data_IF_007808393583
#
_entry.id   IF_007808393583
#
_cell.length_a   1.000
_cell.length_b   1.000
_cell.length_c   1.000
_cell.angle_alpha   90.00
_cell.angle_beta   90.00
_cell.angle_gamma   90.00
#
_symmetry.space_group_name_H-M   'P 1'
#
loop_
_entity.id
_entity.type
_entity.pdbx_description
1 polymer ?
#
# COMPACT_ATOMS: atom_id res chain seq x y z
N UNK A 1 -17.04 -15.06 53.87
CA UNK A 1 -17.06 -13.81 53.27
C UNK A 1 -15.67 -14.10 52.30
N UNK A 2 -14.69 -15.33 52.81
CA UNK A 2 -13.39 -14.96 51.67
C UNK A 2 -13.34 -15.40 51.03
N UNK A 3 -14.39 -16.55 50.29
CA UNK A 3 -14.30 -17.35 49.47
C UNK A 3 -14.54 -16.55 47.77
N UNK A 4 -15.99 -15.71 48.39
CA UNK A 4 -16.48 -14.78 47.17
C UNK A 4 -16.01 -13.65 46.30
N UNK A 5 -14.45 -13.04 47.54
CA UNK A 5 -13.24 -11.57 46.66
C UNK A 5 -12.43 -12.61 46.53
N UNK A 6 -12.16 -14.03 46.08
CA UNK A 6 -11.11 -15.11 45.81
C UNK A 6 -11.84 -15.23 44.19
N UNK A 7 -12.94 -15.70 43.95
CA UNK A 7 -13.58 -15.76 42.45
C UNK A 7 -13.35 -14.74 41.87
N UNK A 8 -14.19 -13.07 42.59
CA UNK A 8 -14.19 -12.03 41.47
C UNK A 8 -12.68 -11.76 41.26
N UNK A 9 -11.69 -12.28 42.13
CA UNK A 9 -9.97 -11.82 41.52
C UNK A 9 -9.78 -12.57 40.38
N UNK A 10 -9.80 -14.12 40.24
CA UNK A 10 -9.59 -15.08 38.92
C UNK A 10 -10.76 -14.54 37.79
N UNK A 11 -11.87 -13.95 38.35
CA UNK A 11 -12.35 -13.35 36.78
C UNK A 11 -11.68 -12.22 36.26
N UNK A 12 -11.43 -11.34 36.92
CA UNK A 12 -10.83 -10.15 36.58
C UNK A 12 -9.75 -10.27 35.67
N UNK A 13 -8.52 -11.22 36.30
CA UNK A 13 -7.62 -12.07 35.66
C UNK A 13 -7.82 -12.38 34.26
N UNK A 14 -8.73 -13.63 34.45
CA UNK A 14 -9.61 -13.94 32.67
C UNK A 14 -9.90 -12.71 31.88
N UNK A 15 -9.93 -11.93 32.52
CA UNK A 15 -10.40 -10.79 30.96
C UNK A 15 -9.27 -10.06 30.75
N UNK A 16 -8.18 -10.07 31.45
CA UNK A 16 -7.47 -9.06 31.05
C UNK A 16 -6.30 -9.98 30.04
N UNK A 17 -6.59 -11.27 30.28
CA UNK A 17 -5.68 -12.24 29.39
C UNK A 17 -6.25 -11.91 27.66
N UNK A 18 -7.58 -11.59 27.76
CA UNK A 18 -7.81 -11.65 26.25
C UNK A 18 -8.10 -10.34 25.20
N UNK A 19 -7.29 -9.41 25.68
CA UNK A 19 -7.11 -7.98 25.10
C UNK A 19 -5.82 -8.54 23.78
N UNK A 20 -6.06 -9.88 22.93
CA UNK A 20 -5.57 -10.02 21.96
C UNK A 20 -5.82 -8.69 20.98
N UNK A 21 -4.26 -7.47 20.71
CA UNK A 21 -4.21 -6.67 20.30
C UNK A 21 -4.27 -7.14 18.90
N UNK A 22 -5.71 -6.61 18.47
CA UNK A 22 -6.74 -6.56 16.79
C UNK A 22 -5.81 -5.29 16.37
N UNK A 23 -4.92 -5.86 15.58
CA UNK A 23 -3.87 -5.35 13.99
C UNK A 23 -5.09 -4.24 13.79
N UNK A 24 -4.64 -2.89 14.29
CA UNK A 24 -5.89 -1.89 13.82
C UNK A 24 -5.76 -1.77 12.31
N UNK A 25 -6.77 -2.18 11.48
CA UNK A 25 -7.23 -1.62 10.38
C UNK A 25 -7.98 -0.03 10.31
N UNK A 26 -7.48 0.58 9.61
CA UNK A 26 -8.29 1.66 8.93
C UNK A 26 -8.96 1.45 7.53
N UNK A 27 -10.25 2.22 7.04
CA UNK A 27 -10.88 1.96 6.16
C UNK A 27 -10.52 2.85 5.19
N UNK A 28 -9.88 2.68 4.06
CA UNK A 28 -10.07 3.74 3.37
C UNK A 28 -9.98 3.35 2.03
N UNK A 29 -9.35 4.11 0.77
CA UNK A 29 -10.02 4.08 -0.49
C UNK A 29 -8.88 4.65 -1.36
N UNK A 30 -8.73 3.40 -2.63
CA UNK A 30 -7.59 3.75 -3.60
C UNK A 30 -7.55 4.93 -4.39
N UNK A 31 -6.36 5.72 -4.13
CA UNK A 31 -7.19 6.69 -4.87
C UNK A 31 -6.45 7.12 -6.41
N UNK A 32 -5.27 5.94 -6.39
CA UNK A 32 -4.27 6.12 -7.33
C UNK A 32 -3.52 4.91 -7.60
N UNK A 33 -3.43 3.81 -9.17
CA UNK A 33 -2.47 3.50 -9.17
C UNK A 33 -2.07 3.30 -10.37
N UNK A 34 -0.69 3.52 -9.93
CA UNK A 34 0.20 3.52 -11.22
C UNK A 34 1.26 2.06 -10.97
N UNK A 35 1.29 1.81 -12.46
CA UNK A 35 2.34 0.41 -12.77
C UNK A 35 3.78 1.67 -13.94
N UNK A 36 4.62 1.32 -13.13
CA UNK A 36 5.71 2.05 -13.84
C UNK A 36 7.31 0.69 -13.96
N UNK A 37 8.38 1.26 -14.58
CA UNK A 37 9.32 -0.19 -14.64
C UNK A 37 10.42 1.56 -14.56
N UNK A 38 11.38 0.45 -13.58
CA UNK A 38 12.68 1.23 -13.99
C UNK A 38 13.49 0.22 -14.60
N UNK A 39 14.91 0.99 -15.65
CA UNK A 39 15.91 0.26 -16.19
C UNK A 39 16.80 0.38 -14.74
N UNK A 40 17.51 -0.52 -14.84
CA UNK A 40 18.50 -0.62 -14.39
C UNK A 40 19.66 -1.17 -14.96
N UNK A 41 20.94 -0.38 -14.70
CA UNK A 41 22.26 -1.28 -15.53
C UNK A 41 22.53 -2.60 -14.90
N UNK A 42 22.75 -3.75 -14.78
CA UNK A 42 23.31 -5.01 -14.31
C UNK A 42 25.08 -4.78 -14.46
N UNK A 43 25.45 -4.88 -15.68
CA UNK A 43 26.79 -4.64 -16.49
C UNK A 43 26.71 -4.04 -17.68
N UNK A 44 28.09 -4.34 -17.82
CA UNK A 44 28.60 -3.34 -19.08
C UNK A 44 29.51 -4.70 -19.80
N UNK A 45 29.17 -5.11 -21.27
CA UNK A 45 29.97 -5.87 -21.87
C UNK A 45 30.25 -4.61 -23.03
N UNK A 46 31.63 -4.77 -22.59
CA UNK A 46 32.60 -4.18 -23.34
C UNK A 46 32.04 -2.31 -23.07
N UNK A 47 31.58 -1.95 -24.24
CA UNK A 47 31.17 -0.40 -23.93
C UNK A 47 29.45 -0.16 -24.16
N UNK A 48 28.96 -1.83 -24.42
CA UNK A 48 27.16 -2.08 -24.18
C UNK A 48 26.63 -1.69 -22.89
N UNK A 49 25.94 -1.25 -21.88
CA UNK A 49 25.15 -1.51 -20.86
C UNK A 49 23.88 -2.50 -20.89
N UNK A 50 24.26 -4.01 -20.69
CA UNK A 50 23.38 -4.76 -20.03
C UNK A 50 22.38 -4.53 -19.59
N UNK A 51 20.65 -3.64 -19.92
CA UNK A 51 19.98 -3.39 -19.04
C UNK A 51 19.03 -4.59 -18.21
N UNK A 52 18.08 -4.44 -17.26
CA UNK A 52 16.87 -5.17 -16.51
C UNK A 52 16.14 -3.99 -16.42
N UNK A 53 14.65 -4.44 -17.41
CA UNK A 53 13.83 -3.33 -16.36
C UNK A 53 13.25 -3.87 -15.37
N UNK A 54 13.05 -3.65 -14.52
CA UNK A 54 12.00 -4.10 -13.23
C UNK A 54 10.97 -3.64 -12.94
N UNK A 55 9.81 -3.88 -12.89
CA UNK A 55 8.32 -3.21 -12.69
C UNK A 55 8.25 -3.44 -11.52
N UNK A 56 7.49 -2.47 -10.73
CA UNK A 56 6.89 -1.32 -9.80
C UNK A 56 6.09 -0.84 -10.14
N UNK A 57 4.87 -0.98 -8.85
CA UNK A 57 3.89 -0.61 -8.61
C UNK A 57 3.71 1.32 -7.41
N UNK A 58 3.62 1.76 -7.86
CA UNK A 58 3.23 2.91 -6.80
C UNK A 58 1.35 3.21 -6.38
N UNK A 59 1.15 3.17 -5.78
CA UNK A 59 -0.60 2.95 -4.81
C UNK A 59 -0.43 4.73 -3.74
N UNK A 60 -1.82 5.14 -4.10
CA UNK A 60 -1.92 6.30 -3.19
C UNK A 60 -3.21 5.78 -2.36
N UNK A 61 -3.54 5.66 -1.46
CA UNK A 61 -4.43 5.71 -0.72
C UNK A 61 -4.97 6.52 0.19
N UNK A 62 -6.23 6.68 0.14
CA UNK A 62 -6.88 7.83 0.77
C UNK A 62 -7.56 7.09 1.95
N UNK A 63 -7.02 7.56 3.34
CA UNK A 63 -7.33 7.14 4.86
C UNK A 63 -7.98 8.45 5.64
N UNK A 64 -9.21 8.60 5.47
CA UNK A 64 -9.59 9.89 5.88
C UNK A 64 -9.37 10.82 5.68
N UNK A 65 -8.74 11.63 6.04
CA UNK A 65 -8.27 13.21 5.54
C UNK A 65 -6.64 12.74 5.07
N UNK A 66 -6.24 12.21 4.99
CA UNK A 66 -4.89 12.07 4.64
C UNK A 66 -4.63 10.61 3.60
N UNK A 67 -3.71 11.29 2.49
CA UNK A 67 -3.39 10.49 1.41
C UNK A 67 -2.00 9.74 2.02
N UNK A 68 -1.87 8.61 1.98
CA UNK A 68 -0.63 7.97 2.01
C UNK A 68 -0.04 7.23 0.35
N UNK A 69 1.36 7.10 0.66
CA UNK A 69 1.95 6.81 -0.79
C UNK A 69 2.89 5.16 0.11
N UNK A 70 2.31 4.36 -1.21
CA UNK A 70 3.03 3.34 -1.19
C UNK A 70 3.96 2.51 -2.06
N UNK A 71 5.06 2.03 -2.37
CA UNK A 71 5.45 1.06 -3.69
C UNK A 71 5.79 -0.23 -3.25
N UNK A 72 5.10 -0.72 -4.14
CA UNK A 72 5.15 -2.27 -4.31
C UNK A 72 6.17 -2.71 -5.21
N UNK A 73 7.00 -3.30 -5.43
CA UNK A 73 8.37 -4.12 -5.98
C UNK A 73 8.28 -5.63 -5.72
N UNK A 74 7.54 -6.14 -6.99
CA UNK A 74 7.25 -7.52 -7.44
C UNK A 74 8.87 -8.58 -7.69
N UNK A 75 8.99 -9.66 -6.91
CA UNK A 75 10.09 -10.21 -6.35
C UNK A 75 10.14 -11.11 -7.37
N UNK A 76 8.84 -11.43 -7.75
CA UNK A 76 8.79 -12.40 -9.07
C UNK A 76 7.35 -11.54 -10.30
N UNK A 77 7.49 -12.39 -11.50
CA UNK A 77 6.56 -11.91 -12.50
C UNK A 77 5.25 -12.22 -12.26
N UNK A 78 4.83 -13.07 -11.47
CA UNK A 78 3.60 -13.38 -10.76
C UNK A 78 3.13 -12.33 -9.79
N UNK A 79 4.06 -11.67 -9.29
CA UNK A 79 3.73 -10.98 -8.02
C UNK A 79 2.76 -9.52 -8.83
N UNK A 80 1.83 -9.71 -9.18
CA UNK A 80 1.00 -8.38 -9.70
C UNK A 80 0.28 -7.97 -8.43
N UNK A 81 -0.35 -6.75 -8.70
CA UNK A 81 -1.62 -5.92 -8.06
C UNK A 81 -2.89 -6.85 -8.18
N UNK A 82 -3.46 -7.07 -7.28
CA UNK A 82 -4.75 -7.97 -7.14
C UNK A 82 -5.39 -6.75 -8.19
N UNK A 83 -6.39 -7.31 -9.15
CA UNK A 83 -7.08 -7.05 -10.23
C UNK A 83 -8.44 -6.13 -10.07
N UNK A 84 -8.84 -6.30 -8.60
CA UNK A 84 -9.77 -5.69 -8.04
C UNK A 84 -9.26 -4.09 -7.63
N UNK A 85 -8.03 -3.91 -7.18
CA UNK A 85 -7.39 -2.81 -6.59
C UNK A 85 -6.89 -1.72 -8.10
N UNK A 86 -8.31 -1.15 -8.27
CA UNK A 86 -8.27 0.18 -9.19
C UNK A 86 -9.00 1.38 -8.37
N UNK A 87 -8.70 2.67 -8.70
CA UNK A 87 -9.22 3.76 -8.37
C UNK A 87 -10.47 4.00 -8.02
N UNK A 88 -11.02 4.17 -6.88
CA UNK A 88 -12.13 3.79 -5.76
C UNK A 88 -12.65 2.84 -5.07
N UNK A 89 -11.72 1.59 -5.16
CA UNK A 89 -11.76 0.68 -4.15
C UNK A 89 -11.83 0.64 -3.04
N UNK A 90 -12.63 -0.15 -2.31
CA UNK A 90 -11.97 0.11 -0.53
C UNK A 90 -11.13 -0.46 -0.50
N UNK A 91 -10.16 -0.29 0.43
CA UNK A 91 -8.99 -1.24 1.32
C UNK A 91 -8.94 -0.95 2.50
N UNK A 92 -8.75 -2.05 3.36
CA UNK A 92 -7.97 -2.00 4.94
C UNK A 92 -6.69 -1.23 4.67
N UNK A 93 -6.36 -0.44 5.15
CA UNK A 93 -4.93 -0.23 5.22
C UNK A 93 -4.68 0.11 7.09
N UNK A 94 -2.92 -0.47 7.14
CA UNK A 94 -2.15 -0.58 8.52
C UNK A 94 -0.58 0.10 8.29
N UNK A 95 -0.99 0.57 8.82
CA UNK A 95 0.96 1.48 9.21
C UNK A 95 1.68 0.22 9.88
N UNK A 96 2.63 -0.17 9.39
CA UNK A 96 3.71 -1.36 10.29
C UNK A 96 4.61 -0.72 9.84
N UNK A 97 5.67 0.50 10.97
CA UNK A 97 6.89 0.45 10.87
C UNK A 97 7.04 1.91 9.37
N UNK A 98 7.59 1.07 8.67
CA UNK A 98 8.21 1.36 7.18
C UNK A 98 7.43 1.22 6.36
N UNK A 99 6.62 0.17 6.68
CA UNK A 99 5.45 -0.48 5.44
C UNK A 99 3.82 -0.07 5.65
N UNK A 100 3.24 0.11 4.70
CA UNK A 100 1.86 0.58 4.67
C UNK A 100 1.25 -0.56 4.14
N UNK A 101 0.75 -1.74 5.43
CA UNK A 101 0.41 -3.01 5.14
C UNK A 101 -1.77 -2.87 4.84
N UNK A 102 -1.45 -3.17 3.40
CA UNK A 102 -3.18 -3.06 2.41
C UNK A 102 -3.46 -4.27 2.07
N UNK A 103 -4.98 -4.41 2.73
CA UNK A 103 -5.68 -5.49 2.34
C UNK A 103 -7.02 -5.08 1.81
N UNK A 104 -7.77 -6.22 0.81
CA UNK A 104 -9.12 -6.22 1.32
C UNK A 104 -9.72 -6.29 2.16
N UNK A 105 -11.24 -6.09 2.51
CA UNK A 105 -12.17 -6.61 3.63
C UNK A 105 -11.64 -8.14 3.06
N UNK A 106 -11.30 -8.92 4.13
CA UNK A 106 -11.36 -9.98 4.44
C UNK A 106 -9.96 -11.09 3.16
N UNK A 107 -9.70 -10.04 2.40
CA UNK A 107 -8.70 -10.78 1.19
C UNK A 107 -7.26 -10.68 1.96
N UNK A 108 -6.00 -11.14 1.45
CA UNK A 108 -5.08 -11.05 1.80
C UNK A 108 -4.53 -9.91 1.25
N UNK A 109 -2.98 -10.05 2.39
CA UNK A 109 -2.01 -8.41 3.27
C UNK A 109 -1.34 -8.41 2.47
N UNK A 110 -1.03 -7.27 1.49
CA UNK A 110 0.02 -7.19 0.69
C UNK A 110 1.14 -5.70 1.30
N UNK A 111 2.34 -6.13 1.44
CA UNK A 111 2.88 -5.02 2.23
C UNK A 111 3.56 -4.17 1.01
N UNK A 112 3.38 -2.62 0.67
CA UNK A 112 4.07 -1.36 0.17
C UNK A 112 5.02 -0.39 1.11
N UNK A 113 6.22 -0.36 1.03
CA UNK A 113 6.99 -0.02 1.17
C UNK A 113 6.40 1.52 1.68
N UNK A 114 6.59 2.45 2.15
CA UNK A 114 6.30 3.87 2.22
C UNK A 114 6.97 4.75 1.38
N UNK A 115 6.12 5.58 0.30
CA UNK A 115 6.78 6.64 -0.62
C UNK A 115 7.05 7.81 -0.17
N UNK A 116 7.89 9.18 -0.24
CA UNK A 116 7.69 10.03 0.05
C UNK A 116 6.80 10.65 -1.17
N UNK A 117 5.64 11.34 -0.89
CA UNK A 117 4.93 11.79 -1.79
C UNK A 117 5.51 12.10 -3.54
N UNK A 118 5.30 10.86 -4.94
CA UNK A 118 5.48 11.01 -5.92
C UNK A 118 5.42 12.57 -6.53
N UNK A 119 6.87 13.03 -6.74
CA UNK A 119 6.47 14.64 -7.27
C UNK A 119 5.65 14.10 -8.84
N UNK A 120 4.56 14.66 -8.94
CA UNK A 120 3.37 14.56 -9.79
C UNK A 120 4.07 15.71 -10.79
N UNK A 121 4.51 14.51 -11.93
CA UNK A 121 5.13 15.43 -13.06
C UNK A 121 4.14 15.70 -13.67
N UNK A 122 3.43 17.37 -13.24
CA UNK A 122 2.79 17.86 -14.27
C UNK A 122 2.59 17.17 -15.57
N UNK A 123 1.30 16.84 -15.79
CA UNK A 123 1.11 16.90 -17.15
C UNK A 123 1.04 17.77 -18.29
N UNK A 124 2.44 18.51 -18.76
CA UNK A 124 2.56 18.80 -19.27
C UNK A 124 2.05 18.38 -20.77
N UNK A 125 0.61 18.57 -21.28
CA UNK A 125 -0.05 17.80 -21.83
C UNK A 125 -1.25 17.40 -22.20
N UNK A 126 -2.20 18.55 -21.77
CA UNK A 126 -3.30 18.72 -22.40
C UNK A 126 -3.94 20.20 -22.66
N UNK A 127 -2.64 20.31 -23.74
CA UNK A 127 -3.30 21.71 -24.07
C UNK A 127 -3.94 21.04 -25.46
N UNK A 128 -5.46 21.42 -25.38
CA UNK A 128 -6.46 20.80 -26.62
C UNK A 128 -5.86 21.56 -27.90
N UNK A 129 -5.53 21.01 -28.91
CA UNK A 129 -5.72 21.33 -30.35
C UNK A 129 -7.29 22.10 -30.49
N UNK A 130 -6.72 23.33 -30.72
CA UNK A 130 -7.98 24.99 -31.16
C UNK A 130 -7.71 24.23 -32.52
N UNK A 131 -9.31 24.35 -33.20
CA UNK A 131 -9.09 23.90 -34.45
C UNK A 131 -8.77 25.51 -35.55
N UNK A 132 -7.69 25.27 -35.91
CA UNK A 132 -7.45 27.09 -37.26
C UNK A 132 -8.32 27.10 -37.68
N UNK A 133 -9.22 27.74 -38.00
CA UNK A 133 -10.23 28.74 -39.19
C UNK A 133 -9.76 29.46 -39.88
N UNK A 134 -9.19 29.26 -41.15
CA UNK A 134 -9.20 30.23 -42.25
C UNK A 134 -10.36 30.00 -42.72
#
# INVERSE_FOLDING_TARGET
MRLLKATCVILVMVLLLGAAAKKQYADGTIVDVQEKTTTRVLYYQVDTPITQNDPYYEISVQIKDTVYFGRYTPMHSSDTLPEDWTVGSPVQARIDGHHLVLRRPGGPEMNFAFTKRPAVKPVLGSSAAAPASK
#
